data_IF_852632648512
#
_entry.id   IF_852632648512
#
_cell.length_a   1.000
_cell.length_b   1.000
_cell.length_c   1.000
_cell.angle_alpha   90.00
_cell.angle_beta   90.00
_cell.angle_gamma   90.00
#
_symmetry.space_group_name_H-M   'P 1'
#
loop_
_entity.id
_entity.type
_entity.pdbx_description
1 polymer ?
#
# COMPACT_ATOMS: atom_id res chain seq x y z
N UNK A 1 -2.93 -8.61 3.72
CA UNK A 1 -2.05 -9.53 5.17
C UNK A 1 -0.88 -8.94 5.32
N UNK A 2 0.18 -9.52 4.36
CA UNK A 2 1.65 -8.84 4.41
C UNK A 2 2.03 -7.44 4.70
N UNK A 3 0.88 -6.78 3.80
CA UNK A 3 1.34 -5.62 4.17
C UNK A 3 0.41 -4.73 4.57
N UNK A 4 0.90 -3.82 5.22
CA UNK A 4 -0.11 -2.51 5.99
C UNK A 4 0.20 -1.16 5.40
N UNK A 5 -0.81 -0.47 5.35
CA UNK A 5 -0.62 1.20 4.58
C UNK A 5 -0.77 2.22 5.60
N UNK A 6 0.39 2.83 5.64
CA UNK A 6 -0.21 3.69 6.79
C UNK A 6 0.68 5.15 5.88
N UNK A 7 0.38 5.09 4.79
CA UNK A 7 -0.77 6.29 3.99
C UNK A 7 -0.52 6.60 2.69
N UNK A 8 -1.10 7.01 2.44
CA UNK A 8 -1.53 7.41 0.34
C UNK A 8 -0.67 8.51 0.01
N UNK A 9 -0.38 8.01 -1.28
CA UNK A 9 0.16 9.71 -2.12
C UNK A 9 -0.34 9.64 -3.00
N UNK A 10 -0.64 10.85 -4.19
CA UNK A 10 -0.98 10.94 -5.09
C UNK A 10 0.47 10.02 -6.00
N UNK A 11 -0.06 9.25 -7.19
CA UNK A 11 1.24 8.75 -8.26
C UNK A 11 0.35 8.85 -9.65
N UNK A 12 0.47 8.97 -10.31
CA UNK A 12 0.01 8.91 -11.79
C UNK A 12 0.02 7.74 -12.69
N UNK A 13 0.97 6.89 -12.13
CA UNK A 13 1.97 5.77 -12.94
C UNK A 13 1.49 4.55 -12.15
N UNK A 14 1.09 4.42 -10.68
CA UNK A 14 0.54 3.28 -9.95
C UNK A 14 -0.69 3.73 -9.65
N UNK A 15 -1.36 2.59 -10.53
CA UNK A 15 -2.92 2.33 -10.39
C UNK A 15 -3.06 2.39 -8.43
N UNK A 16 -4.52 2.91 -8.22
CA UNK A 16 -4.97 3.10 -6.77
C UNK A 16 -4.78 2.25 -6.11
N UNK A 17 -4.18 1.86 -4.74
CA UNK A 17 -3.97 0.91 -3.82
C UNK A 17 -2.90 0.00 -4.03
N UNK A 18 -2.30 0.57 -5.19
CA UNK A 18 -1.05 -0.25 -5.09
C UNK A 18 0.05 0.01 -4.34
N UNK A 19 1.20 -0.29 -4.50
CA UNK A 19 2.25 -0.29 -3.41
C UNK A 19 3.23 0.62 -4.11
N UNK A 20 3.52 2.02 -3.92
CA UNK A 20 4.58 2.66 -4.53
C UNK A 20 6.10 2.93 -3.75
N UNK A 21 5.67 2.73 -2.37
CA UNK A 21 7.14 2.56 -1.65
C UNK A 21 7.12 1.72 -0.16
N UNK A 22 8.32 0.72 -0.23
CA UNK A 22 8.05 0.06 1.06
C UNK A 22 8.91 0.60 2.17
N UNK A 23 8.07 1.45 3.85
CA UNK A 23 8.96 2.38 4.39
C UNK A 23 9.72 1.29 5.55
N UNK A 24 9.70 0.23 5.67
CA UNK A 24 9.70 -1.05 6.05
C UNK A 24 9.35 -2.18 6.01
N UNK A 25 10.73 -3.21 6.24
CA UNK A 25 10.69 -4.36 5.83
C UNK A 25 9.61 -5.27 6.76
N UNK A 26 8.48 -6.07 5.71
CA UNK A 26 7.72 -7.57 7.37
C UNK A 26 8.47 -8.37 7.06
N UNK A 27 8.72 -9.18 8.61
CA UNK A 27 9.09 -10.33 8.59
C UNK A 27 8.55 -11.68 8.66
N UNK A 28 8.50 -12.54 8.02
CA UNK A 28 7.93 -14.10 8.66
C UNK A 28 9.12 -14.86 8.80
N UNK A 29 8.90 -15.52 10.19
CA UNK A 29 9.29 -16.61 11.11
C UNK A 29 8.72 -17.84 10.73
N UNK A 30 9.39 -18.98 10.00
CA UNK A 30 8.92 -19.98 10.36
C UNK A 30 7.30 -20.04 9.33
N UNK A 31 7.02 -19.16 8.14
CA UNK A 31 5.29 -18.66 7.65
C UNK A 31 5.14 -18.20 8.81
N UNK A 32 5.30 -17.85 10.08
CA UNK A 32 4.33 -16.94 10.79
C UNK A 32 4.63 -15.50 10.48
N UNK A 33 3.68 -14.80 10.17
CA UNK A 33 3.88 -13.40 9.92
C UNK A 33 4.47 -12.68 11.77
N UNK A 34 5.39 -12.48 11.44
CA UNK A 34 5.94 -11.30 12.79
C UNK A 34 5.77 -9.97 12.52
N UNK A 35 5.44 -9.35 11.80
CA UNK A 35 5.00 -8.05 11.16
C UNK A 35 5.22 -7.63 10.29
N UNK A 36 3.67 -7.30 9.46
CA UNK A 36 3.77 -6.88 8.16
C UNK A 36 4.74 -5.69 7.93
N UNK A 37 4.92 -5.25 6.21
CA UNK A 37 5.50 -4.61 5.99
C UNK A 37 4.66 -3.10 6.09
N UNK A 38 5.50 -2.10 6.58
CA UNK A 38 4.67 -0.65 6.55
C UNK A 38 5.01 -0.14 4.99
N UNK A 39 4.17 0.37 4.38
CA UNK A 39 3.90 0.71 2.97
C UNK A 39 2.91 1.81 2.34
N UNK A 40 3.56 2.66 1.81
CA UNK A 40 2.89 3.97 1.14
C UNK A 40 2.20 3.45 -0.31
N UNK A 41 0.64 3.48 -0.23
CA UNK A 41 0.00 3.28 -1.50
C UNK A 41 -0.33 4.17 -2.25
N UNK A 42 -0.58 4.00 -3.86
CA UNK A 42 -0.93 5.10 -4.71
C UNK A 42 -2.70 5.42 -4.24
N UNK A 43 -2.87 6.56 -4.43
CA UNK A 43 -4.27 7.26 -4.45
C UNK A 43 -4.84 7.08 -6.14
N UNK A 44 -3.84 6.61 -6.86
CA UNK A 44 -3.88 6.80 -8.18
C UNK A 44 -4.03 8.29 -8.71
N UNK A 45 -4.36 8.05 -10.05
CA UNK A 45 -4.72 9.89 -10.81
C UNK A 45 -5.70 10.67 -10.03
N UNK A 46 -6.46 11.33 -9.73
CA UNK A 46 -7.35 12.15 -9.49
C UNK A 46 -8.78 12.10 -10.59
N UNK A 47 -8.41 11.50 -11.46
CA UNK A 47 -9.29 11.02 -12.64
C UNK A 47 -10.17 10.17 -12.61
N UNK A 48 -10.27 9.21 -11.82
CA UNK A 48 -11.01 8.02 -11.18
C UNK A 48 -11.37 7.66 -10.13
N UNK A 49 -12.03 8.37 -9.47
CA UNK A 49 -12.85 8.03 -7.92
C UNK A 49 -13.66 8.69 -7.69
N UNK A 50 -14.54 9.25 -8.59
CA UNK A 50 -16.08 9.31 -7.86
C UNK A 50 -16.90 8.23 -8.25
N UNK A 51 -17.03 7.45 -7.22
CA UNK A 51 -18.34 6.66 -6.48
C UNK A 51 -17.66 5.35 -5.06
N UNK A 52 -18.16 5.85 -4.07
CA UNK A 52 -18.21 4.43 -2.79
C UNK A 52 -18.70 5.06 -2.33
N UNK A 53 -20.29 5.16 -2.29
CA UNK A 53 -21.28 5.76 -1.76
C UNK A 53 -22.01 3.97 -0.76
#
# INVERSE_FOLDING_TARGET
NFHEAISQQIDDKVAQGHIIMELQKGYLLNERLIRPSMVVISQGNSKSEVKSS
#
